data_IF_180126561365
#
_entry.id   IF_180126561365
#
_cell.length_a   1.000
_cell.length_b   1.000
_cell.length_c   1.000
_cell.angle_alpha   90.00
_cell.angle_beta   90.00
_cell.angle_gamma   90.00
#
_symmetry.space_group_name_H-M   'P 1'
#
loop_
_entity.id
_entity.type
_entity.pdbx_description
1 polymer ?
#
# COMPACT_ATOMS: atom_id res chain seq x y z
N UNK A 1 40.37 -31.88 36.92
CA UNK A 1 38.31 -31.79 37.65
C UNK A 1 38.12 -33.29 37.90
N UNK A 2 38.15 -33.20 39.72
CA UNK A 2 37.24 -34.52 40.15
C UNK A 2 36.01 -34.39 39.33
N UNK A 3 34.85 -35.30 38.83
CA UNK A 3 33.61 -35.33 38.45
C UNK A 3 33.12 -35.10 39.75
N UNK A 4 31.65 -34.38 39.85
CA UNK A 4 30.68 -33.90 40.98
C UNK A 4 29.81 -34.96 40.82
N UNK A 5 29.34 -35.28 41.80
CA UNK A 5 27.76 -36.12 41.81
C UNK A 5 26.85 -35.55 42.16
N UNK A 6 25.78 -35.87 41.42
CA UNK A 6 24.13 -34.81 41.61
C UNK A 6 23.93 -34.04 41.05
N UNK A 7 23.34 -32.93 41.89
CA UNK A 7 22.86 -31.46 40.81
C UNK A 7 23.92 -30.61 40.65
N UNK A 8 25.60 -30.63 41.15
CA UNK A 8 26.32 -29.85 40.93
C UNK A 8 27.17 -30.28 39.56
N UNK A 9 26.99 -32.16 39.27
CA UNK A 9 27.15 -32.40 38.17
C UNK A 9 26.33 -31.61 37.15
N UNK A 10 25.17 -31.58 36.71
CA UNK A 10 23.95 -30.74 36.40
C UNK A 10 24.98 -29.58 35.81
N UNK A 11 25.07 -28.91 36.55
CA UNK A 11 25.88 -27.04 36.44
C UNK A 11 27.77 -27.69 36.09
N UNK A 12 27.99 -28.42 36.44
CA UNK A 12 29.76 -28.71 35.65
C UNK A 12 29.18 -29.31 34.17
N UNK A 13 28.18 -29.82 33.70
CA UNK A 13 27.94 -30.65 32.06
C UNK A 13 27.48 -29.07 31.72
N UNK A 14 26.33 -28.76 32.38
CA UNK A 14 25.70 -27.48 31.48
C UNK A 14 26.28 -26.51 31.15
N UNK A 15 27.55 -26.35 32.17
CA UNK A 15 28.41 -25.24 31.77
C UNK A 15 29.82 -25.74 30.55
N UNK A 16 30.12 -26.74 30.85
CA UNK A 16 31.08 -27.71 30.09
C UNK A 16 30.49 -27.46 28.21
N UNK A 17 29.00 -27.61 28.33
CA UNK A 17 28.47 -27.92 27.00
C UNK A 17 28.12 -26.41 26.54
N UNK A 18 27.64 -25.29 27.63
CA UNK A 18 27.80 -23.56 27.36
C UNK A 18 28.89 -23.80 26.55
N UNK A 19 30.45 -23.60 27.22
CA UNK A 19 31.58 -23.41 26.71
C UNK A 19 32.22 -23.91 25.28
N UNK A 20 31.86 -25.29 25.11
CA UNK A 20 31.83 -25.64 24.04
C UNK A 20 31.14 -25.51 23.04
N UNK A 21 29.99 -24.96 23.19
CA UNK A 21 29.14 -24.33 22.27
C UNK A 21 29.48 -23.12 21.71
N UNK A 22 29.78 -21.69 22.57
CA UNK A 22 30.11 -20.54 22.38
C UNK A 22 31.06 -21.02 21.73
N UNK A 23 32.53 -21.67 22.10
CA UNK A 23 33.76 -21.58 21.78
C UNK A 23 33.67 -21.96 19.86
N UNK A 24 32.55 -22.68 19.44
CA UNK A 24 32.10 -23.39 18.50
C UNK A 24 31.36 -22.32 17.49
N UNK A 25 30.60 -21.76 18.60
CA UNK A 25 29.70 -20.07 17.61
C UNK A 25 30.74 -19.41 17.23
N UNK A 26 31.58 -18.82 18.31
CA UNK A 26 32.87 -18.24 17.91
C UNK A 26 33.92 -18.42 16.97
N UNK A 27 34.11 -19.73 16.26
CA UNK A 27 34.46 -20.08 15.29
C UNK A 27 34.27 -19.73 13.75
N UNK A 28 32.27 -19.52 13.94
CA UNK A 28 31.76 -19.10 12.95
C UNK A 28 31.05 -17.83 13.39
N UNK A 29 31.67 -16.64 12.94
CA UNK A 29 31.45 -15.67 13.72
C UNK A 29 30.57 -15.05 12.90
N UNK A 30 30.72 -15.19 11.17
CA UNK A 30 30.13 -14.44 10.55
C UNK A 30 28.48 -15.13 10.50
N UNK A 31 28.41 -16.40 10.71
CA UNK A 31 26.74 -16.62 10.60
C UNK A 31 25.75 -15.69 11.74
N UNK A 32 26.81 -16.06 13.01
CA UNK A 32 26.02 -15.58 14.23
C UNK A 32 25.61 -13.90 14.23
N UNK A 33 26.94 -13.35 13.72
CA UNK A 33 26.66 -11.84 13.69
C UNK A 33 25.34 -11.10 12.52
N UNK A 34 25.58 -12.37 11.13
CA UNK A 34 24.53 -12.32 10.01
C UNK A 34 23.07 -12.37 11.03
N UNK A 35 22.98 -13.51 11.92
CA UNK A 35 21.61 -13.74 12.21
C UNK A 35 20.93 -12.74 13.68
N UNK A 36 22.16 -12.34 14.36
CA UNK A 36 21.95 -11.16 15.09
C UNK A 36 21.33 -10.10 14.62
N UNK A 37 22.13 -9.77 13.81
CA UNK A 37 21.78 -8.43 13.10
C UNK A 37 21.11 -8.09 11.89
N UNK A 38 20.68 -8.98 11.48
CA UNK A 38 19.56 -9.41 10.52
C UNK A 38 17.98 -8.51 10.73
N UNK A 39 17.95 -8.77 12.12
CA UNK A 39 16.80 -8.10 12.98
C UNK A 39 16.95 -6.51 12.68
N UNK A 40 17.81 -5.92 13.25
CA UNK A 40 18.40 -4.61 12.85
C UNK A 40 18.31 -4.05 11.10
N UNK A 41 19.01 -4.64 10.76
CA UNK A 41 18.90 -4.45 9.15
C UNK A 41 17.46 -4.33 8.66
N UNK A 42 16.74 -5.36 9.27
CA UNK A 42 15.19 -5.22 8.75
C UNK A 42 14.95 -4.19 9.36
N UNK A 43 15.16 -3.48 10.32
CA UNK A 43 14.32 -2.06 11.25
C UNK A 43 14.64 -1.16 10.25
N UNK A 44 15.81 -1.02 10.53
CA UNK A 44 16.58 -0.21 8.84
C UNK A 44 15.87 0.13 8.22
N UNK A 45 15.76 -1.14 7.09
CA UNK A 45 15.26 -0.95 5.36
C UNK A 45 14.14 -0.57 5.72
N UNK A 46 12.53 -0.90 6.85
CA UNK A 46 11.34 -0.60 7.08
C UNK A 46 11.28 1.19 7.04
N UNK A 47 12.39 1.31 7.46
CA UNK A 47 12.74 2.90 8.60
C UNK A 47 13.22 4.08 6.80
N UNK A 48 13.84 3.04 6.25
CA UNK A 48 14.16 3.91 5.01
C UNK A 48 13.43 3.97 3.95
N UNK A 49 12.12 2.40 3.99
CA UNK A 49 11.16 2.74 3.05
C UNK A 49 10.06 3.45 3.21
N UNK A 50 9.63 3.59 5.13
CA UNK A 50 8.93 4.91 5.39
C UNK A 50 9.53 6.15 4.74
N UNK A 51 10.60 6.68 4.82
CA UNK A 51 11.30 7.96 4.78
C UNK A 51 11.42 7.88 2.96
N UNK A 52 11.10 7.10 1.99
CA UNK A 52 11.27 7.22 0.55
C UNK A 52 10.06 7.50 0.33
N UNK A 53 9.17 6.74 0.93
CA UNK A 53 7.27 7.27 0.88
C UNK A 53 6.93 8.58 1.36
N UNK A 54 7.41 8.85 2.64
CA UNK A 54 7.33 10.15 2.61
C UNK A 54 7.77 11.43 1.82
N UNK A 55 9.24 10.85 1.53
CA UNK A 55 9.53 11.91 0.29
C UNK A 55 8.89 11.92 -1.02
N UNK A 56 8.39 11.28 -1.33
CA UNK A 56 7.71 10.86 -2.50
C UNK A 56 6.67 11.75 -2.39
N UNK A 57 5.83 11.88 -1.34
CA UNK A 57 4.50 12.40 -0.85
C UNK A 57 4.77 13.56 -0.93
N UNK A 58 6.03 14.05 -0.69
CA UNK A 58 6.17 16.00 0.12
C UNK A 58 5.49 16.49 -0.52
N UNK A 59 5.51 16.45 -2.22
CA UNK A 59 4.57 17.66 -2.74
C UNK A 59 2.88 17.48 -3.04
N UNK A 60 2.33 15.95 -2.19
CA UNK A 60 0.67 15.78 -2.41
C UNK A 60 0.56 16.57 -0.75
N UNK A 61 -0.99 17.33 -0.95
CA UNK A 61 -1.35 17.40 -0.21
C UNK A 61 -2.17 16.30 0.37
N UNK A 62 -1.98 15.03 -0.06
CA UNK A 62 -2.58 13.87 0.73
C UNK A 62 -2.04 12.96 2.30
N UNK A 63 -1.24 13.65 2.76
CA UNK A 63 -0.78 14.13 3.99
C UNK A 63 -0.92 14.98 4.91
N UNK A 64 -1.17 16.56 4.38
CA UNK A 64 -1.34 17.39 5.24
C UNK A 64 -3.21 17.28 6.08
N UNK A 65 -2.83 17.95 6.95
CA UNK A 65 -3.97 18.10 7.84
C UNK A 65 -4.32 19.65 6.88
N UNK A 66 -5.42 19.53 6.30
CA UNK A 66 -5.72 20.85 6.08
C UNK A 66 -6.99 21.54 6.57
N UNK A 67 -6.88 22.06 7.36
CA UNK A 67 -7.80 22.78 8.18
C UNK A 67 -8.87 22.86 7.49
N UNK A 68 -8.48 24.23 6.19
CA UNK A 68 -9.63 25.01 5.73
C UNK A 68 -9.06 24.70 3.79
N UNK A 69 -10.12 23.74 3.73
CA UNK A 69 -9.48 23.28 2.32
C UNK A 69 -10.38 24.25 1.09
N UNK A 70 -9.90 25.30 0.39
CA UNK A 70 -10.15 25.90 -0.59
C UNK A 70 -10.81 24.74 -1.33
N UNK A 71 -12.00 25.47 -1.73
CA UNK A 71 -13.32 24.26 -2.33
C UNK A 71 -12.79 24.53 -3.82
N UNK A 72 -12.59 23.05 -4.34
CA UNK A 72 -11.61 22.65 -5.86
C UNK A 72 -13.01 22.76 -6.37
N UNK A 73 -12.93 24.09 -7.31
CA UNK A 73 -13.64 24.64 -8.29
C UNK A 73 -13.95 23.24 -9.94
N UNK A 74 -14.55 22.13 -9.57
CA UNK A 74 -14.92 21.64 -10.31
C UNK A 74 -13.82 21.00 -11.42
N UNK A 75 -12.81 20.43 -10.79
CA UNK A 75 -11.83 20.21 -11.80
C UNK A 75 -12.32 19.08 -13.38
N UNK A 76 -11.52 18.88 -14.10
CA UNK A 76 -11.69 18.84 -15.27
C UNK A 76 -11.79 17.13 -15.02
N UNK A 77 -12.73 16.47 -15.54
CA UNK A 77 -12.74 14.86 -15.85
C UNK A 77 -11.92 14.25 -16.38
N UNK A 78 -10.49 13.91 -16.34
CA UNK A 78 -9.43 13.21 -17.39
C UNK A 78 -9.56 12.58 -18.61
N UNK A 79 -9.04 12.17 -19.44
CA UNK A 79 -9.76 10.90 -20.17
C UNK A 79 -9.31 9.45 -19.53
N UNK A 80 -10.27 8.28 -19.44
CA UNK A 80 -8.94 7.09 -18.78
C UNK A 80 -8.10 6.93 -19.01
N UNK A 81 -7.34 7.10 -20.66
CA UNK A 81 -6.27 6.71 -20.66
C UNK A 81 -4.82 7.11 -20.39
N UNK A 82 -4.88 8.41 -19.71
CA UNK A 82 -4.18 9.01 -18.84
C UNK A 82 -3.98 8.34 -17.93
N UNK A 83 -3.99 7.27 -17.48
CA UNK A 83 -3.71 6.19 -16.28
C UNK A 83 -2.43 5.12 -16.49
N UNK A 84 -1.95 4.88 -15.95
CA UNK A 84 -0.53 3.74 -16.56
C UNK A 84 -0.72 2.77 -16.49
N UNK A 85 -2.01 2.57 -15.70
CA UNK A 85 -2.83 0.91 -15.72
C UNK A 85 -4.22 0.77 -15.89
N UNK A 86 -4.44 1.36 -17.63
CA UNK A 86 -5.79 0.82 -18.31
C UNK A 86 -6.01 -0.34 -18.93
N UNK A 87 -7.36 -1.03 -18.21
CA UNK A 87 -7.98 -2.04 -19.81
C UNK A 87 -8.79 -1.22 -20.44
N UNK A 88 -8.79 -2.29 -21.71
CA UNK A 88 -9.83 -1.71 -22.30
C UNK A 88 -10.70 -2.29 -22.46
N UNK A 89 -11.73 -2.13 -23.20
CA UNK A 89 -12.29 -0.43 -22.95
C UNK A 89 -12.49 -0.10 -21.73
N UNK A 90 -12.21 1.58 -21.84
CA UNK A 90 -12.22 2.40 -20.65
C UNK A 90 -13.31 3.57 -21.18
N UNK A 91 -14.18 3.79 -20.01
CA UNK A 91 -14.58 5.00 -19.18
C UNK A 91 -14.58 5.61 -18.91
N UNK A 92 -14.60 7.10 -18.94
CA UNK A 92 -14.42 8.62 -18.42
C UNK A 92 -15.05 8.58 -17.59
N UNK A 93 -16.55 8.04 -17.22
CA UNK A 93 -17.26 8.11 -15.83
C UNK A 93 -18.32 7.09 -16.36
N UNK A 94 -18.94 6.57 -15.44
CA UNK A 94 -19.96 5.77 -15.28
C UNK A 94 -21.43 6.49 -14.16
N UNK A 95 -22.58 6.00 -15.07
CA UNK A 95 -23.88 6.69 -14.18
C UNK A 95 -24.95 5.82 -13.92
N UNK A 96 -25.84 5.95 -13.27
CA UNK A 96 -26.48 5.21 -13.47
C UNK A 96 -28.36 6.08 -13.41
N UNK A 97 -29.70 5.12 -13.24
CA UNK A 97 -30.83 5.98 -13.45
C UNK A 97 -30.85 6.55 -15.14
N UNK A 98 -30.40 5.27 -15.93
CA UNK A 98 -30.77 5.93 -17.36
C UNK A 98 -32.10 6.03 -17.85
N UNK A 99 -33.11 5.35 -17.08
CA UNK A 99 -34.92 5.47 -17.21
C UNK A 99 -35.18 7.27 -16.89
N UNK A 100 -34.34 7.99 -16.23
CA UNK A 100 -35.07 9.12 -15.93
C UNK A 100 -34.45 10.16 -16.38
N UNK A 101 -35.30 11.12 -17.07
CA UNK A 101 -34.64 12.08 -18.13
C UNK A 101 -33.99 13.24 -17.68
N UNK A 102 -33.89 13.55 -16.34
CA UNK A 102 -33.46 14.36 -15.45
C UNK A 102 -31.94 14.05 -15.52
N UNK A 103 -31.72 12.89 -14.91
CA UNK A 103 -30.32 11.85 -14.53
C UNK A 103 -29.82 12.09 -16.46
N UNK A 104 -30.54 12.02 -17.19
CA UNK A 104 -29.93 11.72 -19.01
C UNK A 104 -29.54 13.68 -19.16
N UNK A 105 -30.64 14.21 -18.77
CA UNK A 105 -29.90 15.61 -19.09
C UNK A 105 -28.92 16.17 -18.28
N UNK A 106 -28.53 15.99 -16.95
CA UNK A 106 -27.35 16.09 -16.37
C UNK A 106 -26.13 15.37 -17.03
N UNK A 107 -26.33 14.18 -17.29
CA UNK A 107 -24.85 13.65 -17.72
C UNK A 107 -24.56 14.08 -19.03
N UNK A 108 -25.94 14.90 -20.20
CA UNK A 108 -25.26 15.34 -21.12
C UNK A 108 -24.57 16.82 -20.97
N UNK A 109 -25.18 17.46 -20.17
CA UNK A 109 -24.83 18.48 -19.59
C UNK A 109 -22.84 18.41 -19.00
N UNK A 110 -23.02 17.31 -18.39
CA UNK A 110 -21.42 16.97 -17.47
C UNK A 110 -20.66 16.82 -18.99
N UNK A 111 -21.03 15.84 -20.04
CA UNK A 111 -20.24 15.43 -20.94
C UNK A 111 -20.06 16.96 -22.35
N UNK A 112 -21.20 17.49 -22.01
CA UNK A 112 -20.95 19.11 -23.04
C UNK A 112 -19.89 20.10 -22.01
N UNK A 113 -19.90 20.24 -21.05
CA UNK A 113 -19.38 21.30 -19.84
C UNK A 113 -17.95 20.77 -19.35
N UNK A 114 -17.62 19.55 -19.66
CA UNK A 114 -15.96 19.16 -19.07
C UNK A 114 -15.44 20.31 -19.47
N UNK A 115 -14.19 21.05 -18.44
CA UNK A 115 -13.63 21.85 -18.68
C UNK A 115 -12.10 21.10 -19.81
N UNK A 116 -11.37 21.83 -20.84
CA UNK A 116 -10.56 21.31 -21.87
C UNK A 116 -10.99 20.65 -22.88
N UNK A 117 -12.00 19.13 -22.37
CA UNK A 117 -12.39 18.59 -23.81
C UNK A 117 -14.11 18.45 -23.50
N UNK A 118 -14.88 18.39 -24.12
CA UNK A 118 -15.98 17.79 -24.34
C UNK A 118 -15.96 15.95 -24.07
N UNK A 119 -16.69 15.15 -23.56
CA UNK A 119 -16.37 14.03 -22.68
C UNK A 119 -17.64 12.93 -24.34
N UNK A 120 -16.90 12.28 -25.08
CA UNK A 120 -17.30 11.33 -25.76
C UNK A 120 -18.84 10.51 -25.65
N UNK A 121 -19.70 9.75 -26.30
CA UNK A 121 -20.66 9.81 -25.52
C UNK A 121 -20.11 7.87 -25.55
N UNK A 122 -19.07 7.57 -26.18
CA UNK A 122 -18.36 6.07 -26.19
C UNK A 122 -17.55 6.23 -25.16
N UNK A 123 -17.33 6.97 -24.42
CA UNK A 123 -16.46 7.01 -22.94
C UNK A 123 -17.77 6.99 -21.95
N UNK A 124 -18.81 6.74 -22.03
CA UNK A 124 -19.84 6.92 -21.34
C UNK A 124 -19.99 5.86 -20.70
N UNK A 125 -20.47 5.14 -19.56
CA UNK A 125 -21.01 3.65 -19.43
C UNK A 125 -22.47 4.24 -18.50
N UNK A 126 -23.67 3.28 -19.37
CA UNK A 126 -24.52 3.22 -18.16
C UNK A 126 -24.23 1.97 -17.47
N UNK A 127 -24.50 1.86 -15.60
CA UNK A 127 -24.43 0.45 -15.13
C UNK A 127 -26.08 0.52 -14.35
N UNK A 128 -26.64 -0.71 -14.46
CA UNK A 128 -27.58 -1.16 -13.62
C UNK A 128 -27.06 -0.89 -12.37
N UNK A 129 -27.71 -0.52 -11.51
CA UNK A 129 -27.61 -1.08 -9.65
C UNK A 129 -28.80 -2.15 -9.32
N UNK A 130 -27.48 -3.02 -9.94
CA UNK A 130 -28.06 -4.66 -8.63
C UNK A 130 -27.83 -4.71 -7.73
N UNK A 131 -28.49 -4.69 -6.15
CA UNK A 131 -28.54 -4.17 -5.26
C UNK A 131 -27.58 -5.28 -4.26
N UNK A 132 -26.94 -6.08 -5.53
CA UNK A 132 -26.11 -7.21 -4.89
C UNK A 132 -24.54 -6.75 -4.95
N UNK A 133 -24.00 -5.84 -5.77
CA UNK A 133 -22.40 -5.27 -6.07
C UNK A 133 -22.15 -4.20 -5.77
N UNK A 134 -22.59 -3.77 -4.52
CA UNK A 134 -21.71 -2.71 -3.57
C UNK A 134 -20.39 -3.45 -3.46
N UNK A 135 -19.98 -4.19 -4.51
CA UNK A 135 -18.24 -4.42 -3.71
C UNK A 135 -17.63 -3.23 -3.77
N UNK A 136 -16.45 -3.51 -2.57
CA UNK A 136 -15.33 -2.22 -2.74
C UNK A 136 -14.76 -2.46 -4.20
N UNK A 137 -14.38 -1.61 -4.63
CA UNK A 137 -13.82 -1.56 -5.85
C UNK A 137 -12.15 -1.33 -4.79
N UNK A 138 -11.45 -2.82 -5.10
CA UNK A 138 -10.54 -2.94 -4.59
C UNK A 138 -9.14 -2.89 -5.69
N UNK A 139 -8.89 -1.41 -5.30
CA UNK A 139 -7.56 -1.12 -5.65
C UNK A 139 -6.59 -1.72 -5.43
N UNK A 140 -6.02 -1.97 -6.60
CA UNK A 140 -4.63 -3.15 -6.68
C UNK A 140 -4.03 -2.45 -7.64
#
# INVERSE_FOLDING_TARGET
MELQKGIPLLFQQFKALLVKNALLSWRHKWATFLQVFSSLVFIFLMFCIQRAIEAQFTETTYYENVLDPKPLASPPIPPCEDKFFIKVPCYDFLYSGNSSSIVNRIVARIMANNPGRPIPRAKVQFITTDFQTCFPISIF
#
